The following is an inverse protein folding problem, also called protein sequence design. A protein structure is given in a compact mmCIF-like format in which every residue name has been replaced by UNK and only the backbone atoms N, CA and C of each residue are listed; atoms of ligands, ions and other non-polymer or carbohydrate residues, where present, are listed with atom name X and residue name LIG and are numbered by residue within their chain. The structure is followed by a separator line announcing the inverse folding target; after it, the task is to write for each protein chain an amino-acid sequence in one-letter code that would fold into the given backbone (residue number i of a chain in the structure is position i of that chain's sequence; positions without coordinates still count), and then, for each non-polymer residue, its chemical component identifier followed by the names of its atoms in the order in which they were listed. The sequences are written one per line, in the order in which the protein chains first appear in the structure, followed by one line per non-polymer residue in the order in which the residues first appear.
data_IF_169715727597
#
_entry.id   IF_169715727597
#
_cell.length_a   1.000
_cell.length_b   1.000
_cell.length_c   1.000
_cell.angle_alpha   90.00
_cell.angle_beta   90.00
_cell.angle_gamma   90.00
#
_symmetry.space_group_name_H-M   'P 1'
#
loop_
_entity.id
_entity.type
_entity.pdbx_description
1 polymer ?
#
# COMPACT_ATOMS: atom_id res chain seq x y z
N UNK A 1 -19.27 -11.91 29.30
CA UNK A 1 -20.26 -10.60 28.93
C UNK A 1 -19.20 -10.03 27.77
N UNK A 2 -19.50 -10.33 26.75
CA UNK A 2 -18.68 -10.05 25.36
C UNK A 2 -19.39 -8.87 25.12
N UNK A 3 -18.54 -7.76 25.59
CA UNK A 3 -18.91 -6.38 24.84
C UNK A 3 -18.68 -6.37 23.74
N UNK A 4 -19.78 -7.08 22.97
CA UNK A 4 -19.09 -6.57 21.44
C UNK A 4 -19.34 -5.31 20.66
N UNK A 5 -18.41 -4.90 20.85
CA UNK A 5 -17.83 -3.32 20.18
C UNK A 5 -17.60 -3.53 18.93
N UNK A 6 -19.20 -3.83 18.43
CA UNK A 6 -19.51 -2.86 16.53
C UNK A 6 -18.44 -2.11 16.68
N UNK A 7 -17.34 -1.77 15.61
CA UNK A 7 -17.16 -0.32 15.11
C UNK A 7 -18.23 -0.10 14.39
N UNK A 8 -18.09 1.14 14.78
CA UNK A 8 -19.08 2.19 13.70
C UNK A 8 -19.18 2.07 12.63
N UNK A 9 -20.18 1.52 11.70
CA UNK A 9 -20.05 1.42 10.14
C UNK A 9 -18.68 2.16 9.81
N UNK A 10 -18.83 3.86 9.76
CA UNK A 10 -17.39 4.66 9.17
C UNK A 10 -16.15 4.09 9.52
N UNK A 11 -15.70 3.08 10.37
CA UNK A 11 -14.70 2.54 11.00
C UNK A 11 -14.59 1.73 10.29
N UNK A 12 -15.29 0.65 10.28
CA UNK A 12 -15.43 -0.84 9.40
C UNK A 12 -14.75 -0.17 8.05
N UNK A 13 -16.20 0.45 7.55
CA UNK A 13 -15.64 0.85 5.57
C UNK A 13 -13.70 1.31 5.96
N UNK A 14 -13.53 1.87 6.70
CA UNK A 14 -12.57 2.67 6.58
C UNK A 14 -11.12 1.86 6.67
N UNK A 15 -11.19 1.12 7.44
CA UNK A 15 -10.41 -0.62 7.67
C UNK A 15 -10.56 -1.21 6.23
N UNK A 16 -11.43 -1.22 5.68
CA UNK A 16 -11.61 -2.07 4.81
C UNK A 16 -10.87 -1.56 3.59
N UNK A 17 -11.01 0.08 3.51
CA UNK A 17 -10.36 1.06 2.35
C UNK A 17 -9.06 0.67 2.79
N UNK A 18 -8.63 0.62 3.93
CA UNK A 18 -7.01 0.90 3.98
C UNK A 18 -6.42 -1.17 3.40
N UNK A 19 -7.45 -1.68 3.58
CA UNK A 19 -6.48 -2.98 3.91
C UNK A 19 -6.64 -3.32 1.99
N UNK A 20 -7.54 -2.40 1.79
CA UNK A 20 -7.61 -2.63 0.01
C UNK A 20 -6.64 -1.83 -0.46
N UNK A 21 -6.06 -0.66 -0.34
CA UNK A 21 -4.92 0.43 -0.65
C UNK A 21 -3.76 -0.84 -0.43
N UNK A 22 -3.30 -1.19 0.70
CA UNK A 22 -2.48 -1.67 0.91
C UNK A 22 -2.31 -3.09 0.51
N UNK A 23 -3.04 -4.36 0.22
CA UNK A 23 -3.31 -4.97 -1.11
C UNK A 23 -2.86 -4.62 -2.52
N UNK A 24 -3.28 -3.34 -3.40
CA UNK A 24 -2.72 -2.47 -4.26
C UNK A 24 -1.08 -2.30 -4.61
N UNK A 25 -0.42 -2.03 -3.09
CA UNK A 25 0.22 -1.66 -2.62
C UNK A 25 1.35 -2.57 -2.47
N UNK A 26 1.10 -3.98 -2.09
CA UNK A 26 1.89 -5.18 -2.24
C UNK A 26 2.10 -5.60 -3.62
N UNK A 27 0.83 -5.56 -4.19
CA UNK A 27 0.71 -6.05 -5.50
C UNK A 27 1.67 -5.19 -6.45
N UNK A 28 1.64 -3.68 -6.32
CA UNK A 28 2.68 -2.81 -7.33
C UNK A 28 4.19 -3.04 -6.68
N UNK A 29 4.41 -3.39 -5.27
CA UNK A 29 5.54 -3.99 -5.12
C UNK A 29 5.84 -5.27 -5.60
N UNK A 30 5.52 -5.92 -5.75
CA UNK A 30 5.96 -7.13 -6.01
C UNK A 30 6.03 -7.24 -7.83
N UNK A 31 5.40 -6.57 -8.35
CA UNK A 31 5.77 -6.32 -10.11
C UNK A 31 7.00 -5.36 -10.04
N UNK A 32 6.98 -4.50 -8.96
CA UNK A 32 8.23 -3.70 -8.86
C UNK A 32 9.72 -4.51 -9.21
N UNK A 33 9.51 -5.46 -8.20
CA UNK A 33 10.59 -6.29 -7.98
C UNK A 33 10.95 -7.21 -9.04
N UNK A 34 9.69 -7.99 -9.58
CA UNK A 34 9.88 -8.63 -10.96
C UNK A 34 10.73 -7.85 -12.24
N UNK A 35 10.37 -6.66 -12.11
CA UNK A 35 11.09 -5.37 -13.14
C UNK A 35 12.32 -5.64 -12.94
N UNK A 36 12.26 -5.28 -11.74
CA UNK A 36 13.80 -4.92 -10.98
C UNK A 36 14.80 -6.07 -11.31
N UNK A 37 14.49 -7.49 -11.10
CA UNK A 37 15.06 -8.55 -11.51
C UNK A 37 15.38 -8.82 -12.79
N UNK A 38 14.34 -8.72 -14.08
CA UNK A 38 14.43 -8.42 -15.46
C UNK A 38 15.66 -7.19 -15.95
N UNK A 39 15.89 -6.20 -15.24
CA UNK A 39 16.50 -5.63 -15.34
C UNK A 39 17.90 -5.59 -15.27
N UNK A 40 17.97 -5.91 -14.24
CA UNK A 40 19.57 -7.20 -13.41
C UNK A 40 20.06 -7.81 -14.78
N UNK A 41 18.79 -8.98 -14.74
CA UNK A 41 19.60 -9.67 -15.97
C UNK A 41 20.25 -9.34 -17.59
N UNK A 42 18.94 -8.45 -17.17
CA UNK A 42 19.38 -7.72 -18.85
C UNK A 42 20.42 -7.23 -19.13
N UNK A 43 20.95 -6.21 -18.01
CA UNK A 43 21.63 -5.55 -17.61
C UNK A 43 23.35 -6.77 -17.66
N UNK A 44 23.43 -7.82 -17.25
CA UNK A 44 24.47 -8.72 -17.38
C UNK A 44 24.27 -9.09 -18.53
N UNK A 45 23.69 -9.42 -19.45
CA UNK A 45 23.49 -9.84 -20.85
C UNK A 45 24.53 -8.66 -21.49
N UNK A 46 23.79 -7.53 -21.45
CA UNK A 46 24.51 -6.17 -22.26
C UNK A 46 26.16 -5.88 -21.90
N UNK A 47 26.40 -6.92 -20.30
CA UNK A 47 27.87 -6.99 -20.06
C UNK A 47 28.61 -7.77 -21.08
N UNK A 48 27.89 -9.34 -20.63
CA UNK A 48 28.61 -10.12 -21.39
C UNK A 48 28.94 -10.28 -22.80
N UNK A 49 28.04 -9.62 -24.24
CA UNK A 49 27.69 -9.22 -25.00
C UNK A 49 27.18 -8.09 -25.45
N UNK A 50 28.34 -7.26 -25.21
CA UNK A 50 28.04 -5.79 -25.38
C UNK A 50 27.82 -4.97 -27.05
N UNK A 51 28.14 -6.04 -28.15
CA UNK A 51 28.23 -5.89 -29.34
C UNK A 51 26.82 -6.51 -30.15
N UNK A 52 26.01 -6.80 -29.21
CA UNK A 52 24.37 -7.44 -29.26
C UNK A 52 23.52 -6.22 -29.29
N UNK A 53 22.88 -5.17 -30.07
CA UNK A 53 21.96 -4.33 -30.09
C UNK A 53 20.85 -4.53 -29.52
N UNK A 54 20.19 -6.04 -29.47
CA UNK A 54 18.92 -6.29 -29.42
C UNK A 54 19.13 -6.73 -27.94
N UNK A 55 20.02 -6.57 -27.00
CA UNK A 55 20.43 -7.47 -25.92
C UNK A 55 19.82 -5.52 -24.98
N UNK A 56 21.03 -4.18 -25.52
CA UNK A 56 20.81 -2.46 -25.17
C UNK A 56 19.60 -2.69 -25.47
N UNK A 57 18.92 -2.71 -26.23
CA UNK A 57 16.88 -2.24 -27.07
C UNK A 57 16.13 -3.01 -25.71
N UNK A 58 16.36 -4.29 -25.32
CA UNK A 58 15.55 -4.82 -24.32
C UNK A 58 15.54 -4.28 -22.75
N UNK A 59 17.09 -4.02 -22.84
CA UNK A 59 17.60 -3.82 -21.28
C UNK A 59 16.60 -2.44 -21.05
N UNK A 60 17.00 -0.96 -22.19
CA UNK A 60 16.35 -0.09 -22.11
C UNK A 60 14.76 -0.32 -21.86
N UNK A 61 14.24 -0.90 -23.02
CA UNK A 61 12.51 -0.86 -22.71
C UNK A 61 12.11 -1.40 -21.20
N UNK A 62 13.31 -2.45 -21.10
CA UNK A 62 12.95 -3.22 -19.47
C UNK A 62 13.41 -1.97 -18.25
N UNK A 63 13.97 -1.24 -18.32
CA UNK A 63 14.42 0.43 -17.55
C UNK A 63 13.88 1.07 -17.62
N UNK A 64 13.09 1.49 -18.48
CA UNK A 64 11.93 2.53 -18.51
C UNK A 64 10.66 1.41 -17.76
N UNK A 65 10.14 0.32 -18.40
CA UNK A 65 8.76 -0.09 -17.37
C UNK A 65 9.22 -0.31 -16.12
N UNK A 66 10.57 -0.49 -15.47
CA UNK A 66 11.12 -0.23 -13.94
C UNK A 66 10.95 1.46 -13.38
N UNK A 67 10.93 2.39 -14.14
CA UNK A 67 11.02 3.07 -14.37
C UNK A 67 9.32 3.56 -13.90
N UNK A 68 8.68 3.32 -14.57
CA UNK A 68 7.38 3.12 -14.78
C UNK A 68 6.85 2.50 -13.25
N UNK A 69 6.86 1.15 -12.85
CA UNK A 69 6.71 0.36 -11.74
C UNK A 69 7.29 1.12 -10.63
N UNK A 70 8.04 1.89 -10.25
CA UNK A 70 8.68 2.41 -9.00
C UNK A 70 7.61 3.86 -8.81
N UNK A 71 7.00 4.63 -10.03
CA UNK A 71 6.01 5.03 -9.88
C UNK A 71 4.68 4.90 -9.15
N UNK A 72 4.44 3.87 -9.82
CA UNK A 72 3.15 3.19 -9.11
C UNK A 72 3.04 2.62 -8.20
N UNK A 73 3.93 2.32 -7.53
CA UNK A 73 4.44 1.41 -6.39
C UNK A 73 4.47 3.08 -5.23
N UNK A 74 5.04 3.95 -5.63
CA UNK A 74 5.07 5.42 -4.87
C UNK A 74 3.58 5.61 -4.62
N UNK A 75 3.35 5.83 -5.74
CA UNK A 75 1.48 6.24 -5.55
C UNK A 75 0.74 5.65 -4.55
N UNK A 76 0.95 3.96 -5.41
CA UNK A 76 0.29 2.80 -4.29
C UNK A 76 0.28 3.11 -2.75
N UNK A 77 1.67 3.02 -2.07
CA UNK A 77 2.29 3.57 -0.79
C UNK A 77 2.00 4.54 -0.19
N UNK A 78 1.96 5.88 -1.05
CA UNK A 78 1.18 7.26 -0.69
C UNK A 78 -0.59 6.85 -0.60
N UNK A 79 -1.39 6.23 -1.40
CA UNK A 79 -2.67 6.25 -1.08
C UNK A 79 -2.92 5.09 0.37
N UNK A 80 -2.21 4.11 0.27
CA UNK A 80 -2.63 3.55 1.71
C UNK A 80 -1.97 3.85 2.63
N UNK A 81 -1.00 5.06 2.52
CA UNK A 81 -0.63 5.80 4.02
C UNK A 81 -1.91 6.69 4.50
N UNK A 82 -2.52 7.15 3.32
CA UNK A 82 -3.70 8.16 3.33
C UNK A 82 -4.94 7.26 4.14
N UNK A 83 -4.76 6.51 3.67
CA UNK A 83 -5.95 5.60 4.28
C UNK A 83 -5.97 4.80 5.85
N UNK A 84 -4.46 4.88 6.06
CA UNK A 84 -4.06 4.30 7.46
C UNK A 84 -4.56 5.20 8.49
N UNK A 85 -3.67 6.73 7.61
CA UNK A 85 -4.37 8.02 8.52
C UNK A 85 -5.66 8.40 8.85
N UNK A 86 -6.61 7.83 7.90
CA UNK A 86 -7.80 8.19 8.08
C UNK A 86 -8.61 6.99 8.74
N UNK A 87 -8.12 6.05 8.89
CA UNK A 87 -8.42 4.77 9.87
C UNK A 87 -8.11 5.03 11.03
N UNK A 88 -6.99 5.45 11.37
CA UNK A 88 -6.60 5.56 12.80
C UNK A 88 -7.17 7.24 13.39
N UNK A 89 -6.85 7.87 12.21
CA UNK A 89 -8.43 9.03 13.29
C UNK A 89 -9.39 8.54 13.15
N UNK A 90 -10.26 8.18 12.44
CA UNK A 90 -11.64 7.38 12.66
C UNK A 90 -11.94 6.41 13.86
N UNK A 91 -10.41 5.85 14.31
CA UNK A 91 -10.34 4.98 15.22
C UNK A 91 -10.22 6.13 16.63
N UNK A 92 -9.67 6.93 16.70
CA UNK A 92 -9.15 7.41 17.71
C UNK A 92 -10.52 8.00 18.13
N UNK A 93 -11.23 9.00 17.29
CA UNK A 93 -12.10 9.53 17.30
C UNK A 93 -13.34 8.88 17.88
N UNK A 94 -13.55 7.78 17.53
CA UNK A 94 -14.49 6.72 18.02
C UNK A 94 -14.29 6.42 19.68
N UNK A 95 -12.79 5.72 19.45
CA UNK A 95 -12.74 5.60 21.50
C UNK A 95 -12.40 6.67 22.01
N UNK A 96 -12.18 7.74 21.60
CA UNK A 96 -12.51 9.27 22.46
C UNK A 96 -13.81 9.54 22.83
N UNK A 97 -14.90 8.99 21.70
CA UNK A 97 -16.29 9.13 22.14
C UNK A 97 -16.68 8.29 23.27
N UNK A 98 -16.25 7.27 23.19
CA UNK A 98 -16.51 5.73 24.54
C UNK A 98 -15.81 6.23 25.74
N UNK A 99 -14.73 6.98 25.39
CA UNK A 99 -14.13 7.61 26.73
C UNK A 99 -15.25 8.79 26.89
N UNK A 100 -15.56 9.83 26.49
CA UNK A 100 -16.25 11.11 26.68
C UNK A 100 -17.58 10.76 27.20
N UNK A 101 -18.29 9.32 26.85
CA UNK A 101 -19.64 9.15 27.54
C UNK A 101 -19.95 9.45 28.72
N UNK A 102 -20.57 10.06 28.78
CA UNK A 102 -20.78 10.62 31.08
C UNK A 102 -21.10 9.27 31.66
N UNK A 103 -20.40 8.98 32.85
CA UNK A 103 -21.31 7.93 34.08
C UNK A 103 -22.36 8.75 34.70
N UNK A 104 -23.31 8.74 34.06
CA UNK A 104 -24.36 9.49 34.21
C UNK A 104 -25.80 8.44 33.81
N UNK A 105 -25.73 7.27 34.43
CA UNK A 105 -26.66 6.65 35.20
C UNK A 105 -27.26 6.34 36.83
N UNK A 106 -28.39 7.22 37.05
CA UNK A 106 -28.64 8.00 37.83
C UNK A 106 -29.33 6.79 38.70
N UNK A 107 -29.09 6.59 40.38
CA UNK A 107 -30.54 5.93 40.88
C UNK A 107 -30.71 5.97 42.15
N UNK A 108 -32.04 5.96 42.42
CA UNK A 108 -32.55 7.10 43.09
C UNK A 108 -32.97 6.70 44.17
#
# INVERSE_FOLDING_TARGET
MENDVTPAPAVALLRLAEEKACAGYLAARKAQMRLGARVASLRQLVAEQPTRPDYRAAWDAAALAFGDAVQRTRLAYACWQRAQVAADAAWTAAEGHAQAAPADGRVA
#
